data_IF_569219311906
#
_entry.id   IF_569219311906
#
_cell.length_a   1.000
_cell.length_b   1.000
_cell.length_c   1.000
_cell.angle_alpha   90.00
_cell.angle_beta   90.00
_cell.angle_gamma   90.00
#
_symmetry.space_group_name_H-M   'P 1'
#
loop_
_entity.id
_entity.type
_entity.pdbx_description
1 polymer ?
#
# COMPACT_ATOMS: atom_id res chain seq x y z
N UNK A 1 -26.07 -11.91 4.86
CA UNK A 1 -24.75 -10.96 4.88
C UNK A 1 -23.39 -11.90 4.85
N UNK A 2 -22.66 -11.23 3.94
CA UNK A 2 -22.08 -9.80 2.98
C UNK A 2 -21.19 -10.70 2.58
N UNK A 3 -21.24 -10.38 0.45
CA UNK A 3 -20.48 -9.55 -0.70
C UNK A 3 -19.28 -10.34 -0.19
N UNK A 4 -18.50 -10.72 -1.48
CA UNK A 4 -18.56 -10.69 -2.64
C UNK A 4 -17.86 -11.98 -3.11
N UNK A 5 -18.57 -12.17 -4.49
CA UNK A 5 -18.09 -13.52 -5.59
C UNK A 5 -17.69 -12.53 -6.69
N UNK A 6 -16.59 -12.36 -6.77
CA UNK A 6 -16.23 -11.38 -7.95
C UNK A 6 -14.51 -11.64 -8.08
N UNK A 7 -14.21 -12.99 -8.53
CA UNK A 7 -13.44 -13.23 -9.05
C UNK A 7 -13.23 -12.63 -10.83
N UNK A 8 -12.73 -11.90 -10.86
CA UNK A 8 -12.59 -11.24 -12.35
C UNK A 8 -11.68 -12.61 -13.13
N UNK A 9 -12.08 -13.44 -14.28
CA UNK A 9 -11.09 -13.78 -15.20
C UNK A 9 -10.46 -13.04 -16.02
N UNK A 10 -9.19 -12.43 -15.42
CA UNK A 10 -8.27 -11.89 -16.47
C UNK A 10 -7.46 -12.81 -17.64
N UNK A 11 -8.55 -12.69 -18.89
CA UNK A 11 -7.97 -14.02 -19.81
C UNK A 11 -8.00 -12.96 -20.96
N UNK A 12 -6.27 -12.81 -21.47
CA UNK A 12 -6.02 -12.42 -22.44
C UNK A 12 -5.46 -11.01 -22.70
N UNK A 13 -3.95 -10.59 -22.13
CA UNK A 13 -2.92 -10.21 -22.70
C UNK A 13 -2.82 -9.22 -23.61
N UNK A 14 -1.81 -8.57 -23.47
CA UNK A 14 -1.68 -6.92 -23.54
C UNK A 14 -2.25 -5.59 -23.81
N UNK A 15 -2.61 -4.64 -22.48
CA UNK A 15 -2.78 -3.72 -22.14
C UNK A 15 -1.85 -2.76 -22.63
N UNK A 16 -2.61 -2.23 -23.33
CA UNK A 16 -2.18 -0.72 -23.98
C UNK A 16 -1.25 0.15 -22.72
N UNK A 17 -0.46 1.08 -23.05
CA UNK A 17 0.29 2.20 -22.11
C UNK A 17 -0.57 3.04 -22.40
N UNK A 18 -1.33 3.14 -21.41
CA UNK A 18 -2.42 4.43 -20.89
C UNK A 18 -3.96 3.88 -20.98
N UNK A 19 -3.69 2.37 -20.08
CA UNK A 19 -5.30 2.32 -19.54
C UNK A 19 -5.91 3.29 -19.00
N UNK A 20 -6.97 3.44 -19.31
CA UNK A 20 -8.15 4.69 -18.71
C UNK A 20 -8.16 4.06 -16.70
N UNK A 21 -8.02 4.51 -16.24
CA UNK A 21 -8.45 4.10 -14.41
C UNK A 21 -9.99 3.68 -14.27
N UNK A 22 -10.16 2.61 -13.45
CA UNK A 22 -11.89 2.22 -13.27
C UNK A 22 -12.69 3.58 -12.75
N UNK A 23 -13.69 3.53 -13.49
CA UNK A 23 -14.82 4.79 -12.03
C UNK A 23 -14.92 3.56 -11.30
N UNK A 24 -15.38 2.53 -10.82
CA UNK A 24 -14.59 2.10 -9.06
C UNK A 24 -14.01 2.51 -8.11
N UNK A 25 -12.34 2.64 -9.10
CA UNK A 25 -11.29 3.24 -8.18
C UNK A 25 -11.72 4.02 -6.74
N UNK A 26 -12.63 4.98 -7.03
CA UNK A 26 -12.63 5.60 -5.46
C UNK A 26 -13.62 5.14 -4.33
N UNK A 27 -14.70 4.03 -4.87
CA UNK A 27 -15.10 3.51 -4.13
C UNK A 27 -14.05 1.95 -3.65
N UNK A 28 -13.16 1.35 -4.25
CA UNK A 28 -12.64 0.45 -3.65
C UNK A 28 -11.46 1.30 -2.87
N UNK A 29 -10.72 2.07 -2.81
CA UNK A 29 -9.93 3.31 -2.24
C UNK A 29 -10.39 3.65 -0.78
N UNK A 30 -12.07 3.79 -1.30
CA UNK A 30 -12.85 3.98 0.81
C UNK A 30 -12.90 2.96 1.48
N UNK A 31 -13.46 1.58 0.63
CA UNK A 31 -13.91 0.92 1.56
C UNK A 31 -12.05 0.17 1.79
N UNK A 32 -11.03 0.42 0.99
CA UNK A 32 -9.83 -0.46 1.85
C UNK A 32 -9.51 0.72 2.83
N UNK A 33 -9.56 1.73 2.71
CA UNK A 33 -9.36 2.47 4.16
C UNK A 33 -10.17 2.58 5.14
N UNK A 34 -11.29 2.13 4.85
CA UNK A 34 -12.14 1.95 6.23
C UNK A 34 -11.64 0.52 6.87
N UNK A 35 -11.35 -0.52 6.27
CA UNK A 35 -10.61 -1.56 6.66
C UNK A 35 -9.11 -1.41 7.17
N UNK A 36 -8.50 -0.29 6.64
CA UNK A 36 -7.22 -0.30 6.78
C UNK A 36 -6.41 1.13 6.82
N UNK A 37 -7.42 1.24 8.07
CA UNK A 37 -6.90 3.15 8.71
C UNK A 37 -5.95 3.40 8.87
N UNK A 38 -4.86 2.82 8.73
CA UNK A 38 -3.80 3.49 9.32
C UNK A 38 -2.25 2.68 8.19
N UNK A 39 -1.34 3.49 8.00
CA UNK A 39 -0.18 3.20 7.28
C UNK A 39 0.38 1.82 7.66
N UNK A 40 0.80 0.42 7.09
CA UNK A 40 1.05 -0.53 7.26
C UNK A 40 2.56 -0.27 7.75
N UNK A 41 3.23 0.53 7.62
CA UNK A 41 4.59 0.68 7.52
C UNK A 41 4.91 1.31 8.95
N UNK A 42 4.59 2.76 9.49
CA UNK A 42 4.45 3.51 10.58
C UNK A 42 3.33 3.50 11.95
N UNK A 43 2.05 2.80 11.15
CA UNK A 43 1.27 2.90 12.06
C UNK A 43 0.18 4.14 12.06
N UNK A 44 0.75 5.30 11.48
CA UNK A 44 0.19 6.28 11.69
C UNK A 44 -1.62 6.65 10.79
N UNK A 45 -2.09 7.38 10.93
CA UNK A 45 -3.69 7.52 10.14
C UNK A 45 -3.63 8.61 10.03
N UNK A 46 -2.74 9.36 9.42
CA UNK A 46 -2.71 10.95 8.30
C UNK A 46 -2.12 10.73 6.96
N UNK A 47 -2.74 11.52 6.52
CA UNK A 47 -2.20 11.43 4.86
C UNK A 47 -1.74 10.16 4.45
N UNK A 48 -3.05 9.27 4.22
CA UNK A 48 -3.02 7.46 3.50
C UNK A 48 -3.30 7.77 2.51
N UNK A 49 -2.52 6.90 1.64
CA UNK A 49 -2.93 6.33 0.15
C UNK A 49 -2.96 5.19 0.15
N UNK A 50 -3.69 4.99 -1.05
CA UNK A 50 -4.19 3.55 -1.14
C UNK A 50 -3.00 3.14 -2.14
N UNK A 51 -1.55 2.21 -1.88
CA UNK A 51 -0.65 2.22 -2.64
C UNK A 51 -0.67 0.99 -3.66
N UNK A 52 -0.45 0.55 -5.00
CA UNK A 52 -0.60 -0.31 -5.30
C UNK A 52 1.11 -0.96 -5.49
N UNK A 53 0.47 -2.24 -4.74
CA UNK A 53 2.23 -3.35 -4.60
C UNK A 53 2.75 -3.25 -6.29
N UNK A 54 2.05 -3.53 -7.33
CA UNK A 54 2.17 -4.33 -8.44
C UNK A 54 1.17 -3.02 -9.32
N UNK A 55 2.18 -1.90 -9.95
CA UNK A 55 1.69 -0.78 -10.44
C UNK A 55 0.43 -0.39 -11.43
N UNK A 56 -0.49 0.01 -11.40
CA UNK A 56 -1.22 0.15 -12.26
C UNK A 56 -0.90 0.18 -13.91
N UNK A 57 0.62 1.11 -14.41
CA UNK A 57 0.33 1.12 -15.82
C UNK A 57 0.90 -0.08 -16.04
N UNK A 58 1.35 -0.92 -15.62
CA UNK A 58 2.08 -2.28 -15.87
C UNK A 58 1.29 -3.08 -15.89
N UNK A 59 -0.05 -2.91 -14.74
CA UNK A 59 -0.64 -4.10 -14.44
C UNK A 59 -2.49 -3.99 -13.93
N UNK A 60 -3.18 -3.54 -15.02
CA UNK A 60 -4.53 -2.25 -15.23
C UNK A 60 -5.03 -3.37 -14.84
N UNK A 61 -5.21 -4.74 -14.77
CA UNK A 61 -6.38 -6.58 -14.19
C UNK A 61 -6.17 -5.96 -13.03
N UNK A 62 -5.04 -5.43 -12.14
CA UNK A 62 -4.68 -5.78 -10.58
C UNK A 62 -5.46 -4.37 -10.23
N UNK A 63 -6.00 -3.19 -10.87
CA UNK A 63 -6.22 -2.07 -10.27
C UNK A 63 -7.18 -2.26 -8.66
N UNK A 64 -8.24 -3.20 -9.07
CA UNK A 64 -8.91 -3.10 -8.09
C UNK A 64 -9.30 -4.25 -7.44
N UNK A 65 -7.89 -5.21 -7.49
CA UNK A 65 -7.64 -6.39 -6.75
C UNK A 65 -7.44 -6.18 -5.33
N UNK A 66 -7.85 -6.23 -3.82
CA UNK A 66 -7.91 -6.11 -2.85
C UNK A 66 -6.31 -6.72 -2.25
N UNK A 67 -5.82 -7.72 -3.38
CA UNK A 67 -4.39 -8.66 -2.65
C UNK A 67 -3.73 -7.73 -3.24
N UNK A 68 -3.45 -6.77 -4.18
CA UNK A 68 -2.63 -6.00 -4.92
C UNK A 68 -2.36 -4.59 -3.89
N UNK A 69 -3.31 -4.07 -3.11
CA UNK A 69 -3.22 -2.66 -2.47
C UNK A 69 -2.89 -2.93 -0.82
N UNK A 70 -2.12 -1.89 -0.46
CA UNK A 70 -1.39 -1.69 0.80
C UNK A 70 -1.48 -0.14 1.14
N UNK A 71 -2.28 0.28 2.19
CA UNK A 71 -2.53 1.82 3.38
C UNK A 71 -0.97 1.97 3.53
N UNK A 72 -0.20 2.97 2.81
CA UNK A 72 0.61 4.12 3.36
C UNK A 72 0.63 5.38 3.59
N UNK A 73 1.62 5.94 4.21
CA UNK A 73 1.19 7.65 4.02
C UNK A 73 2.68 8.08 3.80
N UNK A 74 1.58 10.10 4.05
CA UNK A 74 3.30 10.33 2.79
C UNK A 74 2.97 11.68 3.97
N UNK A 75 2.99 11.27 5.36
CA UNK A 75 2.98 12.03 6.66
C UNK A 75 4.07 12.21 7.47
N UNK A 76 5.26 12.19 6.64
CA UNK A 76 6.46 12.31 7.02
C UNK A 76 6.96 11.79 8.73
N UNK A 77 6.36 11.18 9.55
CA UNK A 77 6.44 10.70 10.60
C UNK A 77 7.42 10.01 10.92
N UNK A 78 8.34 10.46 11.83
CA UNK A 78 9.50 9.74 11.86
C UNK A 78 10.61 10.03 10.66
N UNK A 79 10.48 10.87 9.85
CA UNK A 79 11.45 11.58 9.03
C UNK A 79 11.51 10.58 8.03
N UNK A 80 10.17 10.32 7.75
CA UNK A 80 9.83 9.13 6.61
C UNK A 80 8.44 9.34 5.89
N UNK A 81 8.66 9.65 4.52
CA UNK A 81 7.64 9.49 3.70
C UNK A 81 6.83 7.68 3.26
N UNK A 82 6.28 7.42 4.00
CA UNK A 82 6.50 5.75 3.99
C UNK A 82 5.79 5.17 2.51
N UNK A 83 5.29 6.07 1.87
CA UNK A 83 4.62 5.59 0.38
C UNK A 83 5.52 6.13 -0.53
N UNK A 84 6.83 7.07 -0.62
CA UNK A 84 7.95 7.19 -1.85
C UNK A 84 8.75 6.27 -1.15
N UNK A 85 9.41 6.10 0.21
CA UNK A 85 10.15 5.46 0.80
C UNK A 85 10.16 3.78 0.43
N UNK A 86 9.02 3.59 1.03
CA UNK A 86 9.29 1.78 1.11
C UNK A 86 8.15 1.13 0.26
N UNK A 87 7.16 2.19 -0.47
CA UNK A 87 6.40 1.67 -1.38
C UNK A 87 7.20 1.87 -2.88
N UNK A 88 7.75 2.62 -3.19
CA UNK A 88 8.67 3.50 -3.76
C UNK A 88 10.13 3.08 -4.32
N UNK A 89 10.80 2.80 -3.18
CA UNK A 89 11.96 2.79 -2.52
C UNK A 89 12.57 3.90 -2.88
N UNK A 90 11.92 5.41 -2.65
CA UNK A 90 12.87 6.59 -2.87
C UNK A 90 12.30 6.77 -3.99
N UNK A 91 11.86 6.05 -5.48
CA UNK A 91 11.92 6.94 -6.48
C UNK A 91 10.34 6.17 -7.24
N UNK A 92 9.13 7.68 -7.20
CA UNK A 92 8.21 7.38 -8.03
C UNK A 92 8.16 6.37 -9.14
N UNK A 93 9.05 6.12 -9.95
CA UNK A 93 9.29 5.19 -10.93
C UNK A 93 9.80 3.83 -10.98
N UNK A 94 9.89 3.79 -9.34
CA UNK A 94 10.27 2.32 -9.09
C UNK A 94 8.85 1.60 -8.38
N UNK A 95 8.53 0.08 -7.96
CA UNK A 95 7.70 0.08 -6.92
C UNK A 95 8.69 -1.42 -5.90
N UNK A 96 7.98 -1.36 -4.73
CA UNK A 96 8.49 -2.72 -3.99
C UNK A 96 7.42 -3.46 -3.92
N UNK A 97 7.81 -4.83 -4.64
CA UNK A 97 7.08 -6.07 -4.23
C UNK A 97 6.71 -6.41 -2.94
N UNK A 98 7.86 -6.82 -2.30
CA UNK A 98 8.19 -7.17 -0.92
C UNK A 98 6.95 -6.27 0.22
N UNK A 99 6.90 -4.80 -0.52
CA UNK A 99 6.04 -3.68 0.39
C UNK A 99 5.42 -4.49 1.30
N UNK A 100 4.32 -5.39 1.58
CA UNK A 100 3.84 -5.98 2.16
C UNK A 100 4.91 -6.71 3.80
N UNK A 101 5.49 -7.69 3.10
CA UNK A 101 6.59 -7.74 4.31
C UNK A 101 7.32 -7.28 5.03
N UNK A 102 8.39 -6.08 3.88
CA UNK A 102 8.85 -4.75 4.43
C UNK A 102 8.06 -3.97 5.16
N UNK A 103 7.12 -3.77 5.40
CA UNK A 103 5.86 -2.72 6.20
C UNK A 103 5.85 -3.44 6.99
N UNK A 104 5.35 -4.71 7.34
CA UNK A 104 5.39 -5.26 8.65
C UNK A 104 6.50 -5.55 9.83
N UNK A 105 8.01 -6.21 9.40
CA UNK A 105 9.31 -6.37 9.63
C UNK A 105 9.55 -4.64 10.19
N UNK A 106 9.26 -3.43 9.22
CA UNK A 106 9.84 -2.57 9.55
C UNK A 106 8.97 -1.82 10.51
N UNK A 107 7.42 -1.96 10.73
CA UNK A 107 6.75 -1.75 11.70
C UNK A 107 6.96 -2.29 12.92
N UNK A 108 7.32 -3.72 12.57
CA UNK A 108 7.79 -4.41 14.06
C UNK A 108 9.03 -4.00 14.52
N UNK A 109 9.80 -3.48 14.07
CA UNK A 109 11.14 -2.54 14.76
C UNK A 109 10.80 -1.80 15.22
N UNK A 110 9.46 -0.96 14.39
CA UNK A 110 9.67 0.57 14.98
C UNK A 110 8.46 0.89 16.08
N UNK A 111 7.94 -0.42 16.52
CA UNK A 111 6.64 -0.75 17.46
C UNK A 111 7.71 -1.32 19.06
N UNK A 112 8.41 -1.93 18.64
CA UNK A 112 9.57 -2.72 19.47
C UNK A 112 11.41 -2.34 19.92
N UNK A 113 11.47 -1.06 19.17
CA UNK A 113 12.94 -0.51 19.01
C UNK A 113 13.52 -0.20 20.69
N UNK A 114 14.41 -0.11 21.44
CA UNK A 114 14.79 -0.13 22.38
C UNK A 114 15.26 1.98 22.24
N UNK A 115 14.57 2.16 23.68
CA UNK A 115 14.82 3.39 23.56
C UNK A 115 16.12 3.45 24.60
N UNK A 116 16.77 4.50 24.72
CA UNK A 116 18.03 4.48 25.48
C UNK A 116 17.40 4.73 27.02
N UNK A 117 16.52 5.22 27.36
CA UNK A 117 15.75 5.08 28.49
C UNK A 117 15.72 3.80 29.30
N UNK A 118 15.36 2.71 28.44
CA UNK A 118 15.24 1.27 28.72
C UNK A 118 16.41 0.34 28.84
N UNK A 119 17.44 0.97 28.16
CA UNK A 119 18.39 0.12 27.96
C UNK A 119 19.65 0.20 29.28
N UNK A 120 19.09 1.59 30.24
CA UNK A 120 20.23 1.72 31.32
C UNK A 120 19.38 1.61 32.69
N UNK A 121 18.51 0.49 32.68
CA UNK A 121 17.72 -0.22 33.72
C UNK A 121 18.19 -1.69 33.88
#
# INVERSE_FOLDING_TARGET
MTIIKHLIDAAKGKHPLGAKRSGQWPAVRRQHLELHPACAMCGGREKLEVHHIRPFHLHPELELDPANLITLCEADRGGANCHLLFGHLGNFRSFNVDVVADAARWNDKITHRPLAETEAS
#
